data_IF_283552404447
#
_entry.id   IF_283552404447
#
_cell.length_a   1.000
_cell.length_b   1.000
_cell.length_c   1.000
_cell.angle_alpha   90.00
_cell.angle_beta   90.00
_cell.angle_gamma   90.00
#
_symmetry.space_group_name_H-M   'P 1'
#
loop_
_entity.id
_entity.type
_entity.pdbx_description
1 polymer ?
#
# COMPACT_ATOMS: atom_id res chain seq x y z
N UNK A 1 9.25 -19.42 15.69
CA UNK A 1 10.06 -18.51 14.93
C UNK A 1 9.81 -18.25 13.29
N UNK A 2 9.52 -19.17 12.68
CA UNK A 2 9.05 -18.63 11.49
C UNK A 2 8.03 -17.80 11.21
N UNK A 3 6.95 -18.11 11.41
CA UNK A 3 6.17 -17.04 11.12
C UNK A 3 6.11 -15.54 11.83
N UNK A 4 6.67 -15.66 13.22
CA UNK A 4 7.27 -14.37 14.09
C UNK A 4 8.01 -13.76 12.88
N UNK A 5 8.98 -14.41 12.22
CA UNK A 5 9.76 -13.42 11.40
C UNK A 5 9.34 -13.08 9.97
N UNK A 6 8.02 -13.97 9.58
CA UNK A 6 7.30 -13.65 8.26
C UNK A 6 6.51 -12.30 8.50
N UNK A 7 6.18 -12.16 9.86
CA UNK A 7 4.82 -11.39 10.63
C UNK A 7 5.98 -9.90 10.28
N UNK A 8 7.23 -10.08 10.91
CA UNK A 8 7.57 -8.87 11.09
C UNK A 8 8.36 -8.21 9.71
N UNK A 9 8.65 -9.49 8.87
CA UNK A 9 9.50 -8.93 7.06
C UNK A 9 8.00 -8.62 6.54
N UNK A 10 6.74 -9.05 6.79
CA UNK A 10 5.72 -8.30 5.86
C UNK A 10 5.26 -7.06 6.45
N UNK A 11 5.17 -6.72 7.93
CA UNK A 11 5.32 -5.53 8.20
C UNK A 11 5.94 -4.28 7.88
N UNK A 12 7.62 -4.63 7.74
CA UNK A 12 8.50 -3.86 7.22
C UNK A 12 8.23 -3.59 5.45
N UNK A 13 8.12 -4.53 4.97
CA UNK A 13 7.98 -4.73 3.73
C UNK A 13 6.59 -3.43 3.59
N UNK A 14 5.57 -3.94 4.22
CA UNK A 14 4.38 -2.96 3.55
C UNK A 14 4.41 -1.21 4.60
N UNK A 15 5.09 -1.19 5.38
CA UNK A 15 5.56 0.07 6.10
C UNK A 15 6.33 1.06 5.17
N UNK A 16 7.34 0.28 4.58
CA UNK A 16 8.00 0.92 3.53
C UNK A 16 7.29 1.43 2.55
N UNK A 17 6.55 -0.04 1.70
CA UNK A 17 5.71 -0.22 0.51
C UNK A 17 4.53 1.04 1.09
N UNK A 18 4.05 1.85 1.83
CA UNK A 18 3.35 2.73 1.79
C UNK A 18 3.68 4.34 2.48
N UNK A 19 5.11 4.12 2.60
CA UNK A 19 5.85 5.38 2.66
C UNK A 19 6.14 5.72 0.90
N UNK A 20 6.50 4.78 -0.13
CA UNK A 20 6.44 5.51 -0.95
C UNK A 20 5.42 5.05 -2.06
N UNK A 21 3.89 4.68 -1.80
CA UNK A 21 3.14 5.51 -1.60
C UNK A 21 2.77 6.66 -1.71
N UNK A 22 2.53 7.52 -0.35
CA UNK A 22 2.97 8.72 0.10
C UNK A 22 3.88 9.56 -0.87
N UNK A 23 5.10 9.18 -0.68
CA UNK A 23 6.19 9.70 -2.22
C UNK A 23 5.70 10.03 -2.92
N UNK A 24 5.15 9.19 -3.74
CA UNK A 24 4.34 8.87 -5.10
C UNK A 24 3.18 10.24 -5.17
N UNK A 25 2.43 10.22 -3.89
CA UNK A 25 1.39 10.87 -4.13
C UNK A 25 1.47 12.45 -4.29
N UNK A 26 2.78 12.63 -2.64
CA UNK A 26 3.23 13.77 -2.56
C UNK A 26 4.24 14.84 -3.98
N UNK A 27 4.54 13.77 -4.71
CA UNK A 27 5.55 14.13 -5.51
C UNK A 27 4.93 14.37 -7.33
N UNK A 28 5.72 15.27 -8.08
CA UNK A 28 4.90 15.87 -9.32
C UNK A 28 5.65 15.23 -10.22
N UNK A 29 6.60 14.30 -10.07
CA UNK A 29 7.36 14.29 -11.68
C UNK A 29 7.29 12.69 -11.71
N UNK A 30 5.69 12.64 -12.53
CA UNK A 30 4.94 11.43 -12.82
C UNK A 30 5.00 11.03 -14.30
N UNK A 31 5.16 11.68 -15.28
CA UNK A 31 5.76 11.60 -16.64
C UNK A 31 6.40 12.79 -17.44
N UNK A 32 7.35 12.39 -18.35
CA UNK A 32 7.88 13.50 -19.31
C UNK A 32 7.19 13.29 -20.09
N UNK A 33 6.88 14.72 -20.98
CA UNK A 33 6.66 14.88 -21.77
C UNK A 33 7.25 15.68 -22.83
N UNK A 34 6.93 15.85 -24.10
CA UNK A 34 7.86 16.82 -25.45
C UNK A 34 6.68 17.26 -26.09
N UNK A 35 6.19 18.53 -26.37
CA UNK A 35 5.33 19.44 -26.65
C UNK A 35 5.65 19.33 -28.49
N UNK A 36 6.90 18.72 -29.02
CA UNK A 36 7.21 18.77 -30.02
C UNK A 36 7.76 17.18 -30.77
N UNK A 37 8.46 17.05 -31.71
CA UNK A 37 8.98 15.95 -32.24
C UNK A 37 10.15 15.52 -30.75
N UNK A 38 10.33 14.19 -30.31
CA UNK A 38 11.24 13.74 -29.64
C UNK A 38 12.70 14.38 -29.56
N UNK A 39 12.99 14.00 -31.11
CA UNK A 39 14.11 14.86 -31.58
C UNK A 39 14.81 16.29 -31.40
N UNK A 40 13.33 17.20 -31.61
CA UNK A 40 13.70 18.55 -31.42
C UNK A 40 13.59 19.15 -30.01
N UNK A 41 12.81 18.22 -29.17
CA UNK A 41 12.58 18.72 -27.92
C UNK A 41 14.12 18.27 -27.06
N UNK A 42 14.73 17.12 -27.48
CA UNK A 42 16.06 16.91 -27.32
C UNK A 42 17.22 17.66 -27.65
N UNK A 43 16.98 18.31 -28.60
CA UNK A 43 17.82 19.63 -29.12
C UNK A 43 17.59 20.85 -28.48
N UNK A 44 16.51 21.28 -27.85
CA UNK A 44 15.96 22.43 -27.56
C UNK A 44 15.91 22.40 -25.72
N UNK A 45 16.10 21.33 -25.59
CA UNK A 45 16.20 21.00 -23.89
C UNK A 45 14.79 22.02 -23.22
N UNK A 46 13.85 21.48 -23.86
CA UNK A 46 12.60 21.83 -23.63
C UNK A 46 11.63 20.57 -23.34
N UNK A 47 11.93 20.29 -21.77
CA UNK A 47 11.11 18.92 -21.76
C UNK A 47 9.49 19.48 -20.68
N UNK A 48 8.67 18.94 -20.50
CA UNK A 48 7.35 19.15 -19.86
C UNK A 48 7.34 17.93 -18.78
N UNK A 49 7.05 17.94 -17.35
CA UNK A 49 6.79 17.07 -16.39
C UNK A 49 5.26 17.47 -16.03
N UNK A 50 4.61 16.45 -16.23
CA UNK A 50 3.06 16.38 -15.56
C UNK A 50 2.86 15.05 -14.36
N UNK A 51 2.23 15.80 -13.60
CA UNK A 51 2.00 15.47 -12.47
C UNK A 51 1.02 15.67 -11.68
N UNK A 52 0.75 14.99 -10.44
CA UNK A 52 -1.02 15.13 -10.04
C UNK A 52 -1.11 16.09 -9.41
N UNK A 53 0.09 17.07 -8.72
CA UNK A 53 -0.74 18.67 -8.45
C UNK A 53 0.04 19.66 -8.68
N UNK A 54 0.89 19.56 -9.93
CA UNK A 54 1.87 20.76 -10.69
C UNK A 54 2.06 19.81 -11.77
N UNK A 55 2.25 20.87 -12.88
CA UNK A 55 2.37 20.34 -14.43
C UNK A 55 3.59 21.82 -14.22
N UNK A 56 4.78 20.88 -14.71
CA UNK A 56 6.48 21.73 -14.73
C UNK A 56 6.64 21.89 -16.07
N UNK A 57 7.56 22.77 -16.49
CA UNK A 57 8.12 23.20 -17.78
C UNK A 57 9.69 23.63 -17.48
N UNK A 58 10.16 22.65 -17.83
CA UNK A 58 12.13 22.42 -17.48
C UNK A 58 12.34 23.03 -19.18
N UNK A 59 13.34 23.87 -19.40
CA UNK A 59 14.26 24.44 -20.32
C UNK A 59 15.40 24.59 -19.79
N UNK A 60 16.49 25.26 -20.93
CA UNK A 60 17.85 26.09 -20.35
C UNK A 60 17.66 27.01 -19.45
N UNK A 61 17.97 26.96 -18.53
CA UNK A 61 18.07 28.30 -17.21
C UNK A 61 16.20 28.33 -16.62
N UNK A 62 15.61 27.68 -17.45
CA UNK A 62 14.19 27.73 -16.84
C UNK A 62 13.46 26.32 -16.42
N UNK A 63 13.15 26.70 -14.76
CA UNK A 63 12.24 25.53 -14.10
C UNK A 63 10.72 26.43 -13.43
N UNK A 64 9.40 25.96 -14.46
CA UNK A 64 8.18 26.99 -13.85
C UNK A 64 7.21 26.31 -13.61
N UNK A 65 6.62 25.64 -12.72
CA UNK A 65 5.51 24.53 -12.58
C UNK A 65 4.60 25.61 -11.85
N UNK A 66 3.27 25.55 -12.47
CA UNK A 66 2.34 25.61 -12.40
C UNK A 66 1.31 25.11 -11.55
N UNK A 67 0.75 25.27 -10.60
CA UNK A 67 -0.33 23.89 -9.98
C UNK A 67 -1.33 23.70 -10.13
N UNK A 68 -1.95 22.67 -10.49
CA UNK A 68 -3.07 22.16 -11.02
C UNK A 68 -4.53 22.46 -9.57
N UNK A 69 -4.61 23.84 -9.68
CA UNK A 69 -5.99 23.85 -8.85
C UNK A 69 -7.51 23.88 -9.07
N UNK A 70 -7.02 24.36 -10.34
CA UNK A 70 -8.56 24.73 -11.04
C UNK A 70 -9.54 22.98 -11.26
N UNK A 71 -10.21 22.90 -10.22
CA UNK A 71 -10.56 21.82 -10.17
C UNK A 71 -11.98 21.31 -11.83
N UNK A 72 -12.42 22.49 -11.83
CA UNK A 72 -13.65 22.62 -12.87
C UNK A 72 -12.62 22.87 -14.08
N UNK A 73 -11.65 22.86 -14.64
CA UNK A 73 -10.72 22.95 -15.78
C UNK A 73 -10.13 21.75 -15.79
N UNK A 74 -9.45 20.71 -14.87
CA UNK A 74 -8.88 20.27 -14.66
C UNK A 74 -9.26 18.72 -15.58
N UNK A 75 -8.30 17.91 -16.33
CA UNK A 75 -8.54 16.59 -17.31
C UNK A 75 -9.36 15.69 -15.94
N UNK A 76 -10.18 15.38 -16.45
CA UNK A 76 -11.18 14.21 -15.18
C UNK A 76 -10.03 12.96 -14.46
N UNK A 77 -9.25 12.31 -15.30
CA UNK A 77 -8.28 11.55 -14.93
C UNK A 77 -7.65 11.91 -14.36
N UNK A 78 -6.38 12.99 -13.79
CA UNK A 78 -6.35 13.53 -13.02
C UNK A 78 -6.90 13.79 -11.56
N UNK A 79 -7.90 14.00 -11.77
CA UNK A 79 -9.17 14.40 -10.50
C UNK A 79 -9.15 12.76 -9.97
N UNK A 80 -9.89 11.36 -10.59
CA UNK A 80 -9.74 10.23 -10.81
C UNK A 80 -8.18 9.78 -9.96
N UNK A 81 -7.32 10.10 -10.50
CA UNK A 81 -6.20 9.65 -10.12
C UNK A 81 -5.43 10.27 -8.44
N UNK A 82 -5.90 11.46 -8.44
CA UNK A 82 -6.05 11.90 -6.92
C UNK A 82 -6.73 11.61 -6.28
N UNK A 83 -7.65 11.17 -6.57
CA UNK A 83 -8.92 10.32 -5.36
C UNK A 83 -8.41 8.96 -5.23
N UNK A 84 -7.71 8.12 -6.08
CA UNK A 84 -7.25 6.29 -5.58
C UNK A 84 -5.81 6.92 -4.96
N UNK A 85 -4.98 8.05 -5.27
CA UNK A 85 -4.18 8.34 -4.49
C UNK A 85 -4.42 8.49 -3.05
N UNK A 86 -5.00 9.04 -2.91
CA UNK A 86 -5.11 9.94 -1.80
C UNK A 86 -6.21 8.63 -0.78
N UNK A 87 -6.64 8.15 -1.17
CA UNK A 87 -7.77 6.88 -0.85
C UNK A 87 -6.51 5.98 -0.30
N UNK A 88 -5.47 5.47 -1.26
CA UNK A 88 -4.75 4.75 -0.89
C UNK A 88 -3.91 4.79 0.38
N UNK A 89 -3.14 6.23 0.23
CA UNK A 89 -2.89 6.88 1.52
C UNK A 89 -3.34 6.82 2.82
N UNK A 90 -4.78 7.08 2.51
CA UNK A 90 -5.73 7.26 3.99
C UNK A 90 -5.47 5.28 4.19
N UNK A 91 -5.76 4.72 3.52
CA UNK A 91 -5.92 3.36 3.89
C UNK A 91 -4.69 2.85 4.11
N UNK A 92 -3.36 3.29 4.13
CA UNK A 92 -2.30 2.76 5.09
C UNK A 92 -2.33 2.83 6.27
N UNK A 93 -3.11 3.98 6.75
CA UNK A 93 -2.39 4.25 8.53
C UNK A 93 -2.98 3.48 8.85
N UNK A 94 -4.37 2.97 8.66
CA UNK A 94 -5.31 1.89 9.36
C UNK A 94 -4.80 0.95 9.28
N UNK A 95 -3.95 0.60 8.38
CA UNK A 95 -3.82 -1.02 8.65
C UNK A 95 -2.59 -1.25 8.75
N UNK A 96 -1.47 -0.38 8.73
CA UNK A 96 -0.22 0.25 9.75
C UNK A 96 -0.66 -0.26 10.61
N UNK A 97 -1.23 0.68 11.56
CA UNK A 97 -1.39 0.61 12.81
C UNK A 97 -1.99 -0.20 13.46
N UNK A 98 -3.55 -1.49 12.91
CA UNK A 98 -3.56 -2.49 13.03
C UNK A 98 -2.46 -3.68 12.87
N UNK A 99 -1.46 -3.39 12.21
CA UNK A 99 -0.46 -4.93 12.19
C UNK A 99 0.86 -4.11 13.37
N UNK A 100 0.55 -3.23 13.70
CA UNK A 100 1.54 -3.02 14.84
C UNK A 100 0.83 -3.42 16.31
N UNK A 101 -0.49 -3.49 16.86
CA UNK A 101 -0.83 -4.12 17.16
C UNK A 101 -0.85 -5.55 17.26
N UNK A 102 -0.86 -6.11 16.35
CA UNK A 102 -0.31 -7.48 16.18
C UNK A 102 0.91 -8.16 16.18
N UNK A 103 1.93 -7.31 16.52
CA UNK A 103 3.53 -7.86 16.63
C UNK A 103 3.76 -8.38 17.62
N UNK A 104 4.76 -9.52 17.69
CA UNK A 104 4.70 -10.28 18.96
C UNK A 104 5.80 -8.94 19.91
N UNK A 105 6.57 -8.32 19.70
CA UNK A 105 6.85 -7.09 20.43
C UNK A 105 6.39 -6.24 21.06
N UNK A 106 4.76 -6.53 20.94
CA UNK A 106 3.62 -5.39 21.41
C UNK A 106 2.67 -6.63 22.11
N UNK A 107 3.00 -6.52 23.03
CA UNK A 107 1.92 -7.46 24.62
C UNK A 107 0.30 -6.12 24.26
N UNK A 108 -0.23 -6.29 23.89
CA UNK A 108 -1.33 -5.97 24.51
C UNK A 108 -2.40 -7.15 25.14
N UNK A 109 -1.59 -7.19 26.71
CA UNK A 109 -3.04 -7.97 27.23
C UNK A 109 -3.10 -9.11 27.28
N UNK A 110 -4.20 -9.64 27.96
CA UNK A 110 -4.78 -10.88 27.53
C UNK A 110 -5.68 -11.18 26.70
N UNK A 111 -5.71 -10.90 25.22
CA UNK A 111 -6.14 -10.84 23.85
C UNK A 111 -6.51 -12.43 23.40
N UNK A 112 -7.88 -12.18 23.60
CA UNK A 112 -7.68 -14.31 22.78
C UNK A 112 -7.17 -13.80 21.25
N UNK A 113 -6.57 -15.13 20.80
CA UNK A 113 -5.70 -15.46 19.66
C UNK A 113 -7.02 -15.48 18.63
N UNK A 114 -8.30 -14.92 18.21
CA UNK A 114 -8.88 -15.10 17.30
C UNK A 114 -9.31 -13.40 16.84
N UNK A 115 -9.08 -12.72 17.82
CA UNK A 115 -9.21 -11.15 17.78
C UNK A 115 -8.16 -10.86 17.52
N UNK A 116 -6.61 -11.22 17.72
CA UNK A 116 -5.51 -10.78 17.01
C UNK A 116 -5.34 -11.11 15.35
N UNK A 117 -6.13 -12.37 15.17
CA UNK A 117 -6.26 -12.63 13.72
C UNK A 117 -7.12 -12.19 13.04
N UNK A 118 -8.20 -12.05 13.36
CA UNK A 118 -9.19 -10.64 12.54
C UNK A 118 -8.30 -9.43 12.15
N UNK A 119 -7.73 -8.91 13.16
CA UNK A 119 -6.67 -7.76 12.65
C UNK A 119 -6.02 -8.13 12.15
N UNK A 120 -5.18 -9.05 12.25
CA UNK A 120 -4.38 -9.05 11.19
C UNK A 120 -4.90 -9.52 9.55
N UNK A 121 -6.01 -10.02 9.59
CA UNK A 121 -6.72 -10.12 8.19
C UNK A 121 -7.29 -8.60 7.99
N UNK A 122 -7.87 -8.15 8.41
CA UNK A 122 -8.40 -6.60 8.13
C UNK A 122 -7.40 -6.07 7.21
N UNK A 123 -5.86 -5.48 8.27
CA UNK A 123 -4.71 -5.22 7.77
C UNK A 123 -4.43 -5.45 6.29
N UNK A 124 -4.01 -6.78 6.47
CA UNK A 124 -3.95 -7.78 4.93
C UNK A 124 -4.92 -7.25 4.10
N UNK A 125 -6.00 -7.04 4.31
CA UNK A 125 -6.39 -7.00 2.85
C UNK A 125 -6.88 -5.39 2.86
N UNK A 126 -6.51 -4.64 3.59
CA UNK A 126 -6.25 -2.63 3.49
C UNK A 126 -5.13 -2.74 2.64
N UNK A 127 -4.32 -3.20 2.82
CA UNK A 127 -2.59 -3.09 1.93
C UNK A 127 -2.91 -3.85 1.04
N UNK A 128 -3.70 -4.34 0.56
CA UNK A 128 -4.00 -5.22 -1.07
C UNK A 128 -4.74 -3.85 -1.58
N UNK A 129 -6.21 -3.63 -1.10
CA UNK A 129 -7.00 -2.60 -1.44
C UNK A 129 -5.75 -1.04 -1.49
N UNK A 130 -5.15 -0.45 -1.00
CA UNK A 130 -3.95 0.19 -1.18
C UNK A 130 -3.16 0.12 -2.19
N UNK A 131 -2.69 -0.86 -2.47
CA UNK A 131 -1.96 -1.50 -3.31
C UNK A 131 -2.32 -1.26 -4.94
N UNK A 132 -4.15 -1.71 -4.54
CA UNK A 132 -4.77 -1.90 -5.84
C UNK A 132 -5.48 -0.39 -6.48
N UNK A 133 -5.51 0.02 -5.80
CA UNK A 133 -5.73 2.05 -5.76
C UNK A 133 -4.43 2.12 -6.44
N UNK A 134 -3.08 2.46 -5.78
CA UNK A 134 -2.31 2.64 -6.56
C UNK A 134 -1.97 2.37 -7.89
N UNK A 135 -1.68 1.28 -8.13
CA UNK A 135 -1.78 0.65 -9.49
C UNK A 135 -2.34 0.99 -10.40
N UNK A 136 -3.42 0.97 -10.11
CA UNK A 136 -4.73 1.07 -11.01
C UNK A 136 -4.86 3.16 -11.85
N UNK A 137 -3.71 3.60 -10.57
CA UNK A 137 -3.80 5.36 -10.81
C UNK A 137 -2.53 5.34 -11.49
N UNK A 138 -1.23 4.61 -11.32
CA UNK A 138 -0.10 4.84 -11.71
C UNK A 138 -0.07 4.26 -12.95
N UNK A 139 -1.26 3.34 -13.33
CA UNK A 139 -1.13 2.85 -14.96
C UNK A 139 -1.77 3.71 -15.45
N UNK A 140 -3.01 4.12 -14.92
CA UNK A 140 -3.90 4.89 -15.49
C UNK A 140 -3.70 6.77 -16.03
N UNK A 141 -3.08 7.11 -15.21
CA UNK A 141 -2.49 8.54 -15.38
C UNK A 141 -1.47 8.35 -16.82
N UNK A 142 -0.56 7.57 -16.84
CA UNK A 142 0.49 7.69 -17.93
C UNK A 142 -0.39 7.43 -19.45
N UNK A 143 -1.10 6.49 -19.12
CA UNK A 143 -2.06 5.86 -20.24
C UNK A 143 -3.08 6.99 -20.86
N UNK A 144 -3.71 7.98 -20.30
CA UNK A 144 -4.06 9.15 -20.33
C UNK A 144 -3.09 9.86 -20.70
N UNK A 145 -2.38 10.63 -20.13
CA UNK A 145 -1.53 11.56 -20.47
C UNK A 145 -1.13 11.24 -21.98
N UNK A 146 -0.76 10.10 -22.23
CA UNK A 146 0.08 9.70 -23.63
C UNK A 146 -1.15 9.93 -24.96
N UNK A 147 -2.57 10.34 -24.83
CA UNK A 147 -3.71 10.25 -25.25
C UNK A 147 -3.44 12.04 -26.19
N UNK A 148 -2.83 12.52 -24.54
CA UNK A 148 -2.81 13.98 -24.82
C UNK A 148 -1.68 14.41 -25.46
N UNK A 149 -0.45 13.93 -25.01
CA UNK A 149 1.01 14.60 -25.35
C UNK A 149 1.98 13.25 -25.50
N UNK A 150 3.07 13.58 -26.28
CA UNK A 150 3.97 12.39 -26.64
C UNK A 150 4.33 12.01 -24.92
N UNK A 151 4.64 10.98 -24.40
CA UNK A 151 6.02 10.65 -23.45
C UNK A 151 6.75 10.41 -23.86
N UNK A 152 7.77 10.62 -23.37
CA UNK A 152 9.39 10.93 -23.90
C UNK A 152 9.99 9.58 -22.47
N UNK A 153 9.90 9.68 -21.35
CA UNK A 153 9.96 8.86 -19.88
C UNK A 153 8.79 8.79 -19.16
N UNK A 154 9.22 7.74 -18.13
CA UNK A 154 8.12 7.95 -16.84
C UNK A 154 9.23 8.67 -16.13
N UNK A 155 8.62 9.68 -15.27
CA UNK A 155 9.45 10.06 -13.78
C UNK A 155 9.62 9.20 -12.48
N UNK A 156 10.13 9.56 -11.58
CA UNK A 156 11.00 9.00 -10.25
C UNK A 156 9.45 8.90 -9.47
N UNK A 157 8.52 9.12 -10.03
CA UNK A 157 7.20 9.26 -9.02
C UNK A 157 6.46 7.87 -9.41
N UNK A 158 6.40 7.41 -10.25
CA UNK A 158 5.90 6.55 -10.99
C UNK A 158 6.82 4.94 -10.12
N UNK A 159 8.28 5.39 -10.32
CA UNK A 159 8.65 3.72 -10.00
C UNK A 159 8.54 3.86 -8.65
N UNK A 160 8.61 5.39 -7.89
CA UNK A 160 8.68 4.85 -5.88
C UNK A 160 6.75 4.02 -6.39
N UNK A 161 6.18 4.41 -6.50
CA UNK A 161 4.69 3.71 -6.78
C UNK A 161 4.37 2.70 -6.96
N UNK A 162 5.55 1.93 -8.59
CA UNK A 162 5.18 0.61 -8.05
C UNK A 162 5.68 0.02 -7.44
N UNK A 163 6.72 0.29 -7.01
CA UNK A 163 7.96 -0.32 -5.75
C UNK A 163 7.01 -0.21 -4.69
N UNK A 164 6.20 1.26 -4.04
CA UNK A 164 6.10 1.06 -3.04
C UNK A 164 4.93 0.13 -2.84
N UNK A 165 3.72 -0.04 -4.25
CA UNK A 165 2.53 -0.81 -4.43
C UNK A 165 3.01 -2.32 -4.40
N UNK A 166 4.06 -3.13 -5.20
CA UNK A 166 4.44 -3.92 -5.08
C UNK A 166 4.80 -4.98 -3.80
N UNK A 167 5.31 -3.91 -2.60
CA UNK A 167 5.61 -4.20 -1.40
C UNK A 167 4.66 -4.06 -0.68
N UNK A 168 4.05 -3.61 -0.67
CA UNK A 168 2.32 -3.53 -0.08
C UNK A 168 1.47 -4.66 0.16
N UNK A 169 1.26 -5.08 -1.31
CA UNK A 169 0.74 -6.26 -2.26
C UNK A 169 1.60 -7.22 -1.60
N UNK A 170 3.23 -7.42 -1.89
CA UNK A 170 3.61 -8.59 -0.70
C UNK A 170 3.39 -8.43 0.62
N UNK A 171 3.42 -7.72 0.95
CA UNK A 171 3.36 -7.67 2.17
C UNK A 171 2.02 -7.80 3.09
N UNK A 172 0.93 -7.35 2.33
CA UNK A 172 -0.14 -8.04 2.82
C UNK A 172 -0.60 -9.08 2.37
N UNK A 173 0.18 -9.66 1.19
CA UNK A 173 0.01 -11.41 1.20
C UNK A 173 0.89 -12.32 1.91
N UNK A 174 1.71 -11.93 2.40
CA UNK A 174 2.27 -12.91 3.54
C UNK A 174 1.90 -12.75 4.96
N UNK A 175 1.07 -11.10 4.68
CA UNK A 175 0.60 -11.37 6.47
C UNK A 175 -0.64 -12.07 6.79
N UNK A 176 -1.36 -12.11 5.30
CA UNK A 176 -2.65 -12.89 5.20
C UNK A 176 -2.26 -14.15 5.50
N UNK A 177 -1.53 -15.12 4.62
CA UNK A 177 -0.79 -16.31 4.82
C UNK A 177 -0.53 -17.01 5.97
N UNK A 178 0.19 -15.46 6.98
CA UNK A 178 0.80 -16.40 8.01
C UNK A 178 -0.74 -16.07 9.35
N UNK A 179 -1.15 -15.07 9.05
CA UNK A 179 -2.69 -15.28 9.62
C UNK A 179 -3.19 -17.05 9.54
N UNK A 180 -3.64 -17.08 8.45
CA UNK A 180 -4.05 -18.89 8.67
C UNK A 180 -3.97 -19.96 9.37
N UNK A 181 -2.14 -19.62 9.05
CA UNK A 181 -2.04 -20.87 10.48
C UNK A 181 -1.56 -20.48 11.42
N UNK A 182 -2.15 -19.40 12.28
CA UNK A 182 -2.18 -19.10 13.54
C UNK A 182 -3.38 -19.53 13.66
N UNK A 183 -4.75 -19.42 13.00
CA UNK A 183 -6.00 -19.72 12.99
C UNK A 183 -6.19 -21.00 13.18
N UNK A 184 -5.78 -21.80 12.51
CA UNK A 184 -5.77 -23.37 12.69
C UNK A 184 -5.23 -24.07 13.54
N UNK A 185 -3.70 -23.04 13.98
CA UNK A 185 -3.41 -24.31 15.35
C UNK A 185 -4.10 -23.91 16.92
N UNK A 186 -5.40 -22.56 16.79
CA UNK A 186 -5.83 -21.70 17.76
C UNK A 186 -7.62 -22.68 18.11
N UNK A 187 -7.89 -22.73 16.94
CA UNK A 187 -8.93 -23.96 16.45
C UNK A 187 -8.74 -25.35 17.23
N UNK A 188 -7.58 -25.90 17.05
CA UNK A 188 -6.98 -27.37 17.18
C UNK A 188 -6.74 -27.65 18.79
N UNK A 189 -6.36 -26.23 19.48
CA UNK A 189 -6.35 -26.34 20.66
C UNK A 189 -7.61 -26.42 21.54
N UNK A 190 -8.71 -25.67 20.62
CA UNK A 190 -9.68 -25.40 21.56
C UNK A 190 -10.58 -26.46 21.24
N UNK A 191 -10.64 -27.92 20.80
CA UNK A 191 -10.80 -28.82 19.96
C UNK A 191 -10.22 -30.04 21.34
N UNK A 192 -9.23 -29.60 21.12
CA UNK A 192 -8.56 -30.64 22.20
C UNK A 192 -8.23 -30.48 23.69
N UNK A 193 -8.97 -28.78 24.02
CA UNK A 193 -9.52 -28.48 25.60
C UNK A 193 -10.88 -28.88 25.67
N UNK A 194 -12.19 -29.30 24.74
CA UNK A 194 -13.51 -29.61 25.08
C UNK A 194 -13.57 -30.82 24.50
N UNK A 195 -12.21 -32.20 24.46
CA UNK A 195 -12.49 -32.85 24.20
C UNK A 195 -12.06 -34.03 25.57
N UNK A 196 -11.52 -33.09 26.55
CA UNK A 196 -10.67 -33.26 28.06
C UNK A 196 -11.97 -33.46 29.19
N UNK A 197 -13.16 -33.36 28.36
CA UNK A 197 -14.25 -34.24 30.10
C UNK A 197 -14.27 -35.55 30.09
N UNK A 198 -13.11 -36.48 30.10
CA UNK A 198 -13.28 -37.46 31.06
C UNK A 198 -14.35 -37.65 32.46
N UNK A 199 -15.59 -38.29 32.26
CA UNK A 199 -16.19 -38.34 33.16
C UNK A 199 -15.87 -39.42 34.31
N UNK A 200 -15.63 -39.26 35.51
CA UNK A 200 -15.73 -40.53 36.38
C UNK A 200 -14.88 -40.00 38.02
N UNK A 201 -15.95 -39.65 38.46
CA UNK A 201 -15.92 -40.30 39.89
C UNK A 201 -14.87 -39.88 41.12
N UNK A 202 -14.85 -39.29 42.19
CA UNK A 202 -14.51 -38.72 42.98
C UNK A 202 -15.20 -39.72 44.14
N UNK A 203 -14.42 -40.71 44.68
CA UNK A 203 -15.26 -41.10 46.19
C UNK A 203 -14.04 -40.60 47.12
N UNK A 204 -14.40 -40.02 47.93
CA UNK A 204 -14.44 -39.53 49.39
C UNK A 204 -14.81 -40.43 49.97
N UNK A 205 -14.23 -41.26 51.25
CA UNK A 205 -15.13 -41.00 52.51
C UNK A 205 -14.14 -42.27 53.35
N UNK A 206 -14.01 -41.29 54.66
CA UNK A 206 -13.26 -41.58 56.03
C UNK A 206 -13.96 -43.24 56.24
N UNK A 207 -13.19 -43.76 56.77
CA UNK A 207 -12.99 -45.03 57.84
C UNK A 207 -11.90 -45.45 58.34
#
# INVERSE_FOLDING_TARGET
MVATCLQVVGFVTSFVGWIGVIVTTSTNDWVVTCGYTIPTCRKLDELGSKGLWADCVMATGLYHCKPLVDILILPGYVQACRALMIAASVLGLPAILLLLTVLPCIRMGHEPGVAKYRRAQLAGVLLILLALCAIVATIWFPVCAHRETTIVSFGYSLYAGWIGAVLCLVGGCVILCCAGDAQAFGENRFYYTSGSSSPTHAKSAHV
#
